data_IF_206891141285
#
_entry.id   IF_206891141285
#
_cell.length_a   1.000
_cell.length_b   1.000
_cell.length_c   1.000
_cell.angle_alpha   90.00
_cell.angle_beta   90.00
_cell.angle_gamma   90.00
#
_symmetry.space_group_name_H-M   'P 1'
#
loop_
_entity.id
_entity.type
_entity.pdbx_description
1 polymer ?
#
# COMPACT_ATOMS: atom_id res chain seq x y z
N UNK A 1 -36.70 27.34 -71.32
CA UNK A 1 -37.28 27.03 -69.74
C UNK A 1 -36.25 26.22 -68.62
N UNK A 2 -35.43 27.17 -67.69
CA UNK A 2 -34.96 27.07 -67.12
C UNK A 2 -35.55 26.66 -65.76
N UNK A 3 -35.20 25.30 -66.02
CA UNK A 3 -35.13 24.89 -63.73
C UNK A 3 -34.04 25.69 -62.83
N UNK A 4 -34.30 26.64 -61.96
CA UNK A 4 -33.81 26.63 -61.07
C UNK A 4 -33.59 25.48 -59.66
N UNK A 5 -32.62 24.76 -59.71
CA UNK A 5 -32.29 23.63 -58.45
C UNK A 5 -32.12 24.74 -57.38
N UNK A 6 -33.74 24.49 -56.62
CA UNK A 6 -33.37 25.08 -55.10
C UNK A 6 -32.47 24.63 -54.12
N UNK A 7 -31.62 25.05 -53.94
CA UNK A 7 -30.96 24.59 -52.75
C UNK A 7 -31.04 24.99 -51.36
N UNK A 8 -31.44 23.82 -50.76
CA UNK A 8 -32.51 23.38 -49.43
C UNK A 8 -31.18 24.54 -48.32
N UNK A 9 -31.38 25.55 -47.99
CA UNK A 9 -30.75 25.62 -46.75
C UNK A 9 -31.02 25.63 -45.60
N UNK A 10 -30.46 24.36 -45.17
CA UNK A 10 -29.84 24.27 -43.91
C UNK A 10 -29.78 24.81 -42.60
N UNK A 11 -30.96 25.31 -41.96
CA UNK A 11 -30.53 26.40 -41.14
C UNK A 11 -29.81 25.75 -39.81
N UNK A 12 -28.49 25.97 -39.81
CA UNK A 12 -27.59 25.61 -38.06
C UNK A 12 -28.11 26.44 -37.25
N UNK A 13 -28.53 25.46 -36.26
CA UNK A 13 -29.68 25.82 -35.22
C UNK A 13 -28.00 25.41 -34.23
N UNK A 14 -27.06 26.26 -33.82
CA UNK A 14 -26.30 26.61 -33.06
C UNK A 14 -27.10 26.52 -31.46
N UNK A 15 -26.02 26.02 -30.16
CA UNK A 15 -26.43 26.55 -29.03
C UNK A 15 -26.31 27.90 -28.75
N UNK A 16 -26.77 28.29 -27.90
CA UNK A 16 -26.74 29.56 -27.16
C UNK A 16 -25.71 29.87 -26.43
N UNK A 17 -25.53 30.69 -25.79
CA UNK A 17 -23.93 31.45 -25.09
C UNK A 17 -24.60 31.05 -23.41
N UNK A 18 -26.00 31.10 -23.84
CA UNK A 18 -26.30 31.33 -22.18
C UNK A 18 -26.93 29.59 -22.19
N UNK A 19 -27.00 28.73 -22.58
CA UNK A 19 -26.75 27.48 -22.66
C UNK A 19 -25.53 26.86 -22.33
N UNK A 20 -24.41 27.35 -23.15
CA UNK A 20 -23.28 27.06 -22.90
C UNK A 20 -23.01 27.05 -21.08
N UNK A 21 -23.21 28.36 -20.42
CA UNK A 21 -22.78 29.09 -19.32
C UNK A 21 -23.51 27.86 -18.53
N UNK A 22 -24.94 28.32 -18.77
CA UNK A 22 -25.59 27.19 -17.04
C UNK A 22 -24.56 25.74 -16.89
N UNK A 23 -24.40 25.06 -18.12
CA UNK A 23 -24.04 23.81 -18.36
C UNK A 23 -22.49 23.86 -18.08
N UNK A 24 -21.68 24.61 -18.60
CA UNK A 24 -20.50 24.85 -17.79
C UNK A 24 -20.39 24.95 -15.80
N UNK A 25 -21.52 25.70 -15.45
CA UNK A 25 -21.84 26.05 -13.88
C UNK A 25 -21.74 24.88 -13.50
N UNK A 26 -23.06 23.74 -14.12
CA UNK A 26 -23.18 22.89 -13.17
C UNK A 26 -21.99 21.74 -13.95
N UNK A 27 -21.92 21.49 -14.57
CA UNK A 27 -20.23 20.46 -14.88
C UNK A 27 -19.29 20.90 -13.86
N UNK A 28 -18.67 22.45 -13.35
CA UNK A 28 -18.17 23.12 -12.52
C UNK A 28 -18.44 22.55 -10.54
N UNK A 29 -19.32 22.48 -10.62
CA UNK A 29 -20.04 22.25 -9.62
C UNK A 29 -19.61 20.73 -9.03
N UNK A 30 -20.11 19.93 -10.03
CA UNK A 30 -19.92 18.28 -9.99
C UNK A 30 -18.43 18.00 -10.02
N UNK A 31 -17.75 18.84 -10.96
CA UNK A 31 -15.93 18.53 -10.89
C UNK A 31 -15.54 18.60 -9.67
N UNK A 32 -15.27 19.83 -8.65
CA UNK A 32 -15.17 20.48 -7.59
C UNK A 32 -15.95 18.70 -6.85
N UNK A 33 -16.72 18.45 -6.81
CA UNK A 33 -16.75 16.79 -5.57
C UNK A 33 -16.18 15.73 -6.63
N UNK A 34 -16.41 15.15 -7.78
CA UNK A 34 -15.86 14.28 -8.15
C UNK A 34 -14.94 14.02 -8.26
N UNK A 35 -13.88 14.85 -8.38
CA UNK A 35 -11.99 14.94 -8.66
C UNK A 35 -11.45 14.29 -7.65
N UNK A 36 -12.01 15.09 -6.04
CA UNK A 36 -11.16 14.80 -5.27
C UNK A 36 -11.64 13.39 -4.61
N UNK A 37 -12.92 12.95 -4.68
CA UNK A 37 -13.00 11.33 -4.28
C UNK A 37 -12.77 10.83 -5.64
N UNK A 38 -12.69 10.74 -6.91
CA UNK A 38 -12.19 9.98 -8.07
C UNK A 38 -10.17 9.93 -7.49
N UNK A 39 -9.69 10.50 -7.16
CA UNK A 39 -8.35 10.99 -6.89
C UNK A 39 -8.03 10.00 -5.47
N UNK A 40 -8.90 10.12 -4.80
CA UNK A 40 -8.83 9.28 -3.21
C UNK A 40 -9.09 7.45 -3.51
N UNK A 41 -10.11 7.10 -4.16
CA UNK A 41 -10.31 5.98 -4.99
C UNK A 41 -9.22 5.34 -5.64
N UNK A 42 -8.70 6.29 -6.70
CA UNK A 42 -7.38 5.85 -7.64
C UNK A 42 -5.93 5.69 -6.42
N UNK A 43 -5.78 6.41 -5.45
CA UNK A 43 -5.06 6.12 -4.41
C UNK A 43 -5.20 4.86 -3.94
N UNK A 44 -6.56 4.63 -3.56
CA UNK A 44 -7.08 3.49 -2.59
C UNK A 44 -6.19 2.12 -3.71
N UNK A 45 -6.77 1.95 -4.74
CA UNK A 45 -6.55 0.90 -5.40
C UNK A 45 -5.24 0.76 -6.09
N UNK A 46 -4.09 1.88 -5.93
CA UNK A 46 -2.91 1.31 -6.16
C UNK A 46 -2.42 1.06 -4.65
N UNK A 47 -2.64 1.50 -3.51
CA UNK A 47 -2.11 0.81 -2.48
C UNK A 47 -2.26 -0.35 -2.23
N UNK A 48 -4.12 -1.31 -2.64
CA UNK A 48 -3.81 -2.26 -2.22
C UNK A 48 -2.91 -3.16 -3.45
N UNK A 49 -2.55 -2.75 -4.85
CA UNK A 49 -1.77 -3.28 -5.84
C UNK A 49 -0.39 -3.94 -4.91
N UNK A 50 0.06 -2.72 -4.04
CA UNK A 50 0.94 -2.87 -3.21
C UNK A 50 1.43 -3.56 -2.40
N UNK A 51 -0.11 -4.07 -1.42
CA UNK A 51 -0.32 -5.21 -0.41
C UNK A 51 -0.06 -7.04 -1.41
N UNK A 52 -0.68 -6.53 -2.62
CA UNK A 52 -0.76 -7.69 -3.56
C UNK A 52 0.80 -8.16 -3.93
N UNK A 53 1.77 -7.04 -3.75
CA UNK A 53 3.33 -7.41 -4.39
C UNK A 53 3.78 -8.09 -2.90
N UNK A 54 3.95 -7.83 -1.84
CA UNK A 54 4.22 -8.37 -0.56
C UNK A 54 3.58 -9.24 -0.21
N UNK A 55 2.02 -9.95 -0.84
CA UNK A 55 1.88 -11.51 -0.99
C UNK A 55 3.18 -12.56 -0.40
N UNK A 56 3.53 -12.41 -1.26
CA UNK A 56 5.06 -12.96 -2.61
C UNK A 56 6.20 -13.26 -1.17
N UNK A 57 6.07 -11.65 -0.52
CA UNK A 57 7.05 -11.76 0.83
C UNK A 57 6.46 -12.67 2.32
N UNK A 58 5.27 -12.59 2.07
CA UNK A 58 4.74 -12.94 3.15
C UNK A 58 5.10 -14.31 2.93
N UNK A 59 4.67 -15.06 1.84
CA UNK A 59 5.18 -16.52 1.72
C UNK A 59 6.56 -17.11 1.83
N UNK A 60 7.26 -15.93 1.49
CA UNK A 60 8.77 -16.26 1.57
C UNK A 60 8.93 -16.46 3.46
N UNK A 61 8.28 -15.48 3.85
CA UNK A 61 8.92 -15.36 5.47
C UNK A 61 8.12 -17.27 6.04
N UNK A 62 7.02 -16.82 5.78
CA UNK A 62 5.87 -18.15 6.16
C UNK A 62 6.21 -19.57 5.60
N UNK A 63 7.57 -19.50 4.49
CA UNK A 63 7.83 -21.02 4.32
C UNK A 63 9.12 -21.32 4.81
N UNK A 64 10.01 -20.54 5.20
CA UNK A 64 11.40 -21.11 6.22
C UNK A 64 11.20 -19.85 7.02
N UNK A 65 11.28 -18.84 6.96
CA UNK A 65 11.36 -17.72 7.89
C UNK A 65 11.24 -17.75 9.36
N UNK A 66 9.85 -18.57 9.48
CA UNK A 66 9.31 -19.15 11.03
C UNK A 66 10.40 -19.91 11.97
N UNK A 67 11.43 -20.64 11.71
CA UNK A 67 12.14 -21.57 11.85
C UNK A 67 13.17 -20.71 13.14
N UNK A 68 14.16 -19.76 12.28
CA UNK A 68 15.36 -18.79 13.47
C UNK A 68 15.09 -17.76 13.18
N UNK A 69 15.65 -16.75 13.80
CA UNK A 69 16.52 -15.48 13.62
C UNK A 69 17.11 -15.81 12.51
N UNK A 70 17.97 -16.70 12.23
CA UNK A 70 19.20 -16.75 11.06
C UNK A 70 18.32 -16.87 9.99
N UNK A 71 17.30 -17.92 10.22
CA UNK A 71 17.12 -18.12 8.60
C UNK A 71 16.28 -16.98 8.36
N UNK A 72 15.69 -16.53 9.11
CA UNK A 72 14.63 -14.75 8.55
C UNK A 72 15.94 -14.11 8.13
N UNK A 73 17.08 -13.85 8.48
CA UNK A 73 17.83 -12.89 8.23
C UNK A 73 18.34 -13.43 6.88
N UNK A 74 18.35 -14.49 6.75
CA UNK A 74 19.14 -14.82 4.65
C UNK A 74 18.13 -14.75 3.95
N UNK A 75 16.30 -15.33 4.37
CA UNK A 75 15.72 -14.75 3.57
C UNK A 75 15.15 -13.56 2.95
N UNK A 76 15.30 -12.43 4.37
CA UNK A 76 15.18 -11.15 4.13
C UNK A 76 16.56 -10.70 3.47
N UNK A 77 17.75 -11.33 3.28
CA UNK A 77 18.26 -10.50 2.06
C UNK A 77 18.44 -11.49 1.08
N UNK A 78 18.14 -12.27 0.65
CA UNK A 78 18.01 -12.79 -0.47
C UNK A 78 16.59 -12.25 -1.03
N UNK A 79 15.50 -11.92 -0.33
CA UNK A 79 14.17 -11.20 -0.91
C UNK A 79 14.92 -9.77 -1.12
N UNK A 80 15.28 -8.97 -0.03
CA UNK A 80 15.94 -7.76 -0.21
C UNK A 80 16.81 -7.79 -2.11
N UNK A 81 17.84 -8.09 -2.42
CA UNK A 81 18.49 -8.39 -3.37
C UNK A 81 17.94 -8.58 -4.22
N UNK A 82 16.85 -8.90 -4.53
CA UNK A 82 16.26 -9.00 -5.73
C UNK A 82 15.83 -7.58 -6.65
N UNK A 83 15.16 -7.29 -7.69
CA UNK A 83 14.79 -6.43 -8.14
C UNK A 83 15.87 -5.63 -7.98
N UNK A 84 17.13 -5.49 -8.09
CA UNK A 84 18.14 -4.36 -8.20
C UNK A 84 18.45 -3.53 -6.82
N UNK A 85 18.10 -5.14 -5.84
CA UNK A 85 17.87 -4.40 -4.43
C UNK A 85 16.58 -3.61 -3.51
N UNK A 86 15.46 -3.93 -3.97
CA UNK A 86 14.46 -3.06 -3.69
C UNK A 86 13.03 -4.23 -3.14
N UNK A 87 13.60 -5.46 -3.14
CA UNK A 87 12.88 -6.46 -3.31
C UNK A 87 11.76 -6.65 -3.96
N UNK A 88 10.39 -5.76 -4.59
CA UNK A 88 9.88 -5.84 -5.19
C UNK A 88 9.26 -4.68 -5.90
N UNK A 89 9.45 -3.93 -6.52
CA UNK A 89 8.53 -2.95 -7.08
C UNK A 89 7.72 -2.89 -8.48
N UNK A 90 7.03 -1.68 -8.45
CA UNK A 90 5.81 -1.69 -9.68
C UNK A 90 5.98 -0.24 -10.05
N UNK A 91 4.89 0.25 -10.93
CA UNK A 91 4.91 1.82 -11.20
C UNK A 91 4.51 2.91 -9.20
N UNK A 92 3.38 2.53 -8.98
CA UNK A 92 3.25 2.65 -7.54
C UNK A 92 3.96 2.15 -6.58
N UNK A 93 4.88 1.57 -6.16
CA UNK A 93 5.80 0.70 -5.16
C UNK A 93 7.42 1.13 -5.71
N UNK A 94 7.52 1.63 -4.80
CA UNK A 94 8.85 2.10 -4.74
C UNK A 94 9.96 0.25 -4.86
N UNK A 95 9.87 -0.34 -3.08
CA UNK A 95 10.88 -1.09 -2.78
C UNK A 95 9.50 -2.04 -1.96
N UNK A 96 9.41 -3.16 -1.25
CA UNK A 96 8.48 -4.18 -0.62
C UNK A 96 10.15 -4.46 0.27
N UNK A 97 10.56 -4.45 1.51
CA UNK A 97 11.74 -4.38 2.07
C UNK A 97 11.31 -5.64 3.10
N UNK A 98 12.44 -6.38 3.76
CA UNK A 98 12.26 -7.13 4.84
C UNK A 98 12.99 -6.83 5.90
N UNK A 99 12.47 -6.66 7.24
CA UNK A 99 13.24 -6.20 8.11
C UNK A 99 13.52 -4.73 7.81
N UNK A 100 12.49 -4.05 7.12
CA UNK A 100 12.38 -2.69 7.65
C UNK A 100 11.25 -1.87 8.24
N UNK A 101 11.94 -1.03 8.92
CA UNK A 101 10.38 -0.34 9.29
C UNK A 101 10.37 1.33 9.23
N UNK A 102 10.81 1.80 7.87
CA UNK A 102 11.15 3.18 7.63
C UNK A 102 10.84 2.89 6.07
N UNK A 103 10.55 4.33 5.15
CA UNK A 103 10.09 4.11 4.44
C UNK A 103 11.65 4.27 2.84
N UNK A 104 12.26 3.89 2.39
CA UNK A 104 12.95 3.50 1.40
C UNK A 104 12.76 2.91 0.24
N UNK A 105 13.79 3.84 -0.52
CA UNK A 105 13.37 3.41 -1.77
C UNK A 105 14.36 2.39 -2.32
N UNK A 106 15.27 2.14 -1.71
CA UNK A 106 16.22 0.30 -1.81
C UNK A 106 15.90 -0.13 -0.70
N UNK A 107 16.50 -1.65 -0.37
CA UNK A 107 16.26 -2.06 0.67
C UNK A 107 17.81 -2.40 1.14
N UNK A 108 17.50 -2.47 3.21
CA UNK A 108 19.20 -2.96 3.31
C UNK A 108 19.63 -3.44 2.81
N UNK A 109 21.29 -3.20 2.89
CA UNK A 109 21.97 -4.67 2.26
C UNK A 109 22.01 -5.66 2.46
N UNK A 110 22.41 -6.79 2.39
CA UNK A 110 23.19 -7.95 2.56
C UNK A 110 23.92 -7.59 4.47
N UNK A 111 22.61 -8.46 5.55
CA UNK A 111 23.35 -8.34 6.46
C UNK A 111 23.12 -7.42 7.35
N UNK A 112 22.33 -6.39 6.52
CA UNK A 112 22.10 -4.97 7.35
C UNK A 112 20.08 -5.17 7.83
N UNK A 113 19.17 -6.34 7.39
CA UNK A 113 18.05 -6.35 7.51
C UNK A 113 18.03 -6.73 9.27
N UNK A 114 17.33 -6.35 9.59
CA UNK A 114 16.82 -6.76 11.09
C UNK A 114 15.86 -7.97 11.10
N UNK A 115 16.14 -8.80 11.68
CA UNK A 115 15.55 -10.22 11.76
C UNK A 115 14.06 -10.23 12.65
N UNK A 116 13.30 -8.92 12.05
CA UNK A 116 12.20 -9.13 12.86
C UNK A 116 10.79 -9.52 12.26
N UNK A 117 11.00 -9.73 10.37
CA UNK A 117 10.07 -10.15 9.46
C UNK A 117 9.33 -8.87 9.32
N UNK A 118 9.10 -7.80 9.56
CA UNK A 118 8.15 -6.98 9.41
C UNK A 118 8.91 -6.86 7.37
N UNK A 119 7.26 -6.17 7.11
CA UNK A 119 7.72 -6.13 5.46
C UNK A 119 7.34 -4.81 5.67
N UNK A 120 8.06 -3.84 4.48
CA UNK A 120 7.80 -2.36 4.72
C UNK A 120 7.47 -2.32 3.16
N UNK A 121 6.58 -1.86 2.91
CA UNK A 121 5.94 -1.41 1.22
C UNK A 121 6.46 0.36 1.16
N UNK A 122 7.41 0.89 0.81
CA UNK A 122 7.66 1.45 0.31
C UNK A 122 6.85 1.90 -1.12
N UNK A 123 6.14 3.07 -0.72
CA UNK A 123 5.14 3.71 -2.30
C UNK A 123 5.79 4.57 -2.66
N UNK A 124 5.72 4.84 -4.34
CA UNK A 124 6.17 5.52 -5.07
C UNK A 124 5.00 7.34 -4.40
N UNK A 125 5.55 7.88 -4.02
CA UNK A 125 4.80 9.35 -3.57
C UNK A 125 4.00 10.07 -4.64
N UNK A 126 5.20 10.47 -5.58
CA UNK A 126 5.33 11.28 -6.50
C UNK A 126 3.35 10.28 -7.75
N UNK A 127 4.50 9.52 -7.68
CA UNK A 127 3.19 7.89 -8.94
C UNK A 127 1.56 8.20 -8.12
N UNK A 128 1.68 7.90 -6.42
CA UNK A 128 0.80 8.46 -5.86
C UNK A 128 -0.23 9.15 -5.70
N UNK A 129 0.34 10.58 -6.14
CA UNK A 129 0.08 12.18 -5.42
C UNK A 129 -0.32 12.39 -4.09
N UNK A 130 0.14 11.43 -3.48
CA UNK A 130 0.43 12.01 -2.03
C UNK A 130 1.75 12.28 -1.42
N UNK A 131 2.12 12.93 -0.14
CA UNK A 131 3.66 13.36 0.18
C UNK A 131 4.16 11.96 1.02
N UNK A 132 5.51 11.85 0.51
CA UNK A 132 6.89 11.15 0.72
C UNK A 132 5.77 10.45 2.61
N UNK A 133 5.94 11.88 3.47
CA UNK A 133 5.47 11.53 4.74
C UNK A 133 4.11 10.45 5.02
N UNK A 134 3.90 10.11 3.80
CA UNK A 134 2.53 8.91 3.73
C UNK A 134 2.17 8.01 2.83
N UNK A 135 3.79 7.57 2.24
CA UNK A 135 3.87 6.69 1.53
C UNK A 135 4.55 5.25 2.32
N UNK A 136 4.80 4.76 3.34
CA UNK A 136 4.78 3.87 4.07
C UNK A 136 3.88 3.20 4.55
N UNK A 137 3.36 1.70 4.45
CA UNK A 137 2.83 0.72 5.04
C UNK A 137 3.47 -0.39 5.60
N UNK A 138 3.17 -0.91 6.76
CA UNK A 138 3.90 -1.83 7.11
C UNK A 138 3.23 -2.85 7.46
N UNK A 139 3.73 -4.12 7.36
CA UNK A 139 3.30 -5.78 7.90
C UNK A 139 4.54 -6.12 9.01
N UNK A 140 3.77 -6.03 10.14
CA UNK A 140 4.12 -6.57 10.82
C UNK A 140 4.26 -8.42 11.18
N UNK A 141 4.82 -9.26 10.98
CA UNK A 141 4.13 -10.91 11.65
C UNK A 141 3.86 -10.69 12.62
N UNK A 142 3.07 -11.49 13.30
CA UNK A 142 2.99 -12.41 14.83
C UNK A 142 2.64 -13.43 14.87
N UNK A 143 3.02 -13.95 15.73
CA UNK A 143 2.23 -15.91 16.57
C UNK A 143 1.18 -15.15 17.17
N UNK A 144 0.17 -16.02 17.83
CA UNK A 144 -0.51 -16.53 18.43
C UNK A 144 0.56 -17.26 19.79
N UNK A 145 0.93 -16.43 20.57
CA UNK A 145 1.16 -17.37 22.21
C UNK A 145 0.30 -17.44 23.21
N UNK A 146 0.40 -17.55 24.12
CA UNK A 146 -0.49 -18.34 25.55
C UNK A 146 -1.12 -16.96 25.66
N UNK A 147 -0.15 -16.00 25.76
CA UNK A 147 -0.62 -14.60 26.68
C UNK A 147 -0.91 -13.65 25.65
N UNK A 148 -1.26 -14.06 24.34
CA UNK A 148 -1.94 -13.51 22.96
C UNK A 148 -1.02 -13.00 22.06
N UNK A 149 -0.94 -12.33 21.05
CA UNK A 149 -0.23 -12.03 19.74
C UNK A 149 1.28 -11.34 20.52
N UNK A 150 2.11 -12.29 20.00
CA UNK A 150 4.08 -11.98 19.70
C UNK A 150 4.52 -11.60 19.07
N UNK A 151 5.05 -10.46 18.60
CA UNK A 151 5.98 -10.42 17.17
C UNK A 151 6.93 -11.40 16.83
N UNK A 152 6.75 -11.68 15.68
CA UNK A 152 7.80 -13.20 15.00
C UNK A 152 9.14 -12.78 16.12
N UNK A 153 9.96 -11.66 15.74
CA UNK A 153 11.06 -11.40 16.71
C UNK A 153 11.44 -12.01 17.91
N UNK A 154 10.56 -11.90 18.98
CA UNK A 154 10.36 -12.27 19.87
C UNK A 154 9.63 -13.64 20.50
N UNK A 155 8.64 -14.42 19.59
CA UNK A 155 9.07 -15.94 19.30
C UNK A 155 10.01 -16.63 19.24
N UNK A 156 11.02 -16.36 18.49
CA UNK A 156 12.56 -16.76 17.91
C UNK A 156 13.42 -16.75 18.89
N UNK A 157 13.08 -15.67 19.87
CA UNK A 157 14.27 -15.69 20.81
C UNK A 157 14.20 -15.74 22.32
N UNK A 158 12.96 -16.08 22.60
CA UNK A 158 12.21 -16.18 24.00
C UNK A 158 12.56 -17.83 24.59
N UNK A 159 12.66 -18.04 25.62
CA UNK A 159 12.74 -19.19 26.98
C UNK A 159 12.72 -20.55 26.29
N UNK A 160 11.36 -20.36 25.51
CA UNK A 160 10.61 -21.65 24.94
C UNK A 160 9.99 -20.91 23.83
N UNK A 161 9.47 -21.34 22.61
CA UNK A 161 8.81 -20.69 21.43
C UNK A 161 7.87 -20.30 21.81
N UNK A 162 7.57 -19.37 22.46
CA UNK A 162 6.34 -18.41 23.07
C UNK A 162 4.92 -18.65 22.01
N UNK A 163 5.09 -19.15 20.94
CA UNK A 163 4.57 -18.90 19.72
C UNK A 163 4.54 -20.65 18.83
N UNK A 164 3.58 -21.02 19.26
CA UNK A 164 3.66 -22.80 18.25
C UNK A 164 2.69 -22.02 17.20
N UNK A 165 1.94 -20.90 17.32
CA UNK A 165 0.67 -20.67 16.64
C UNK A 165 0.80 -20.47 15.21
N UNK A 166 -0.06 -20.40 14.03
CA UNK A 166 -0.03 -20.03 12.63
C UNK A 166 0.74 -18.57 12.54
N UNK A 167 1.64 -18.50 11.09
CA UNK A 167 2.07 -16.75 11.53
C UNK A 167 0.98 -15.56 10.93
N UNK A 168 0.69 -14.97 11.52
CA UNK A 168 -0.47 -14.13 11.29
C UNK A 168 0.14 -12.31 10.61
N UNK A 169 -0.50 -11.93 10.03
CA UNK A 169 0.21 -10.47 9.62
C UNK A 169 -1.49 -9.11 10.08
N UNK A 170 -0.66 -8.41 11.26
CA UNK A 170 -0.47 -6.91 11.19
C UNK A 170 -0.04 -6.38 10.09
N UNK A 171 -1.38 -5.59 9.52
CA UNK A 171 -1.18 -4.45 8.39
C UNK A 171 -1.19 -2.86 9.32
N UNK A 172 -0.68 -2.41 9.26
CA UNK A 172 -0.60 -0.72 10.03
C UNK A 172 -0.21 0.17 9.23
N UNK A 173 -0.79 1.21 9.30
CA UNK A 173 -1.22 2.69 8.45
C UNK A 173 -0.75 3.66 9.50
N UNK A 174 -0.96 5.19 9.36
CA UNK A 174 -1.18 5.96 10.16
C UNK A 174 -1.32 6.46 11.54
N UNK A 175 -2.62 5.17 11.98
CA UNK A 175 -3.45 5.04 12.97
C UNK A 175 -3.23 4.20 14.00
N UNK A 176 -2.96 3.01 13.29
CA UNK A 176 -2.20 1.56 13.10
C UNK A 176 -3.77 0.74 14.18
N UNK A 177 -4.65 1.46 14.20
CA UNK A 177 -5.61 1.09 15.33
C UNK A 177 -5.66 -0.44 15.64
N UNK A 178 -5.53 -1.19 14.33
CA UNK A 178 -5.94 -2.66 14.27
C UNK A 178 -4.91 -3.22 14.45
N UNK A 179 -3.59 -3.14 14.18
CA UNK A 179 -2.85 -3.41 14.57
C UNK A 179 -2.47 -3.54 16.13
N UNK A 180 -2.77 -2.66 16.13
CA UNK A 180 -2.53 -2.30 18.30
C UNK A 180 -3.84 -3.20 18.90
N UNK A 181 -4.99 -3.41 18.05
CA UNK A 181 -5.83 -4.04 19.10
C UNK A 181 -5.77 -5.96 18.73
N UNK A 182 -4.26 -6.22 17.80
CA UNK A 182 -4.28 -7.41 17.82
C UNK A 182 -3.15 -7.76 18.47
N UNK A 183 -2.09 -6.87 18.55
CA UNK A 183 -1.29 -7.16 20.07
C UNK A 183 -0.85 -5.74 20.94
N UNK A 184 -1.56 -5.75 21.77
CA UNK A 184 -1.57 -4.07 22.43
C UNK A 184 -1.02 -4.42 23.70
N UNK A 185 0.29 -5.04 23.93
CA UNK A 185 1.13 -5.50 24.46
C UNK A 185 2.31 -5.09 24.14
N UNK A 186 2.75 -5.24 22.79
CA UNK A 186 3.40 -4.73 21.67
C UNK A 186 3.07 -4.17 20.51
N UNK A 187 2.73 -3.08 20.62
CA UNK A 187 2.51 -2.37 19.19
C UNK A 187 2.64 -2.78 18.21
N UNK A 188 3.00 -3.22 16.71
CA UNK A 188 3.78 -2.67 15.92
C UNK A 188 4.03 -1.42 14.92
N UNK A 189 5.12 -1.22 14.83
CA UNK A 189 5.62 -0.02 13.70
C UNK A 189 4.64 0.64 13.21
N UNK A 190 4.74 2.11 13.01
CA UNK A 190 3.45 3.05 11.62
C UNK A 190 3.85 2.28 10.51
N UNK A 191 3.16 2.07 9.62
CA UNK A 191 3.08 2.79 8.18
C UNK A 191 2.57 4.60 8.43
N UNK A 192 2.79 5.41 7.54
CA UNK A 192 2.63 6.23 7.49
C UNK A 192 1.34 6.48 6.75
N UNK A 193 1.56 6.00 5.52
CA UNK A 193 -0.35 6.19 5.01
C UNK A 193 -1.58 6.29 5.41
N UNK A 194 -2.17 7.29 5.26
CA UNK A 194 -3.38 7.42 5.66
C UNK A 194 -4.53 6.79 5.81
N UNK A 195 -4.79 6.09 6.84
CA UNK A 195 -6.40 5.13 7.24
C UNK A 195 -7.69 5.74 6.06
N UNK A 196 -7.52 6.37 5.16
CA UNK A 196 -8.48 6.69 4.34
C UNK A 196 -8.34 5.79 2.82
N UNK A 197 -7.09 5.73 3.15
CA UNK A 197 -6.66 5.28 1.69
C UNK A 197 -6.23 3.43 1.79
N UNK A 198 -5.87 2.62 3.01
CA UNK A 198 -5.72 1.65 3.41
C UNK A 198 -7.06 0.91 3.73
N UNK A 199 -7.26 -0.71 3.39
CA UNK A 199 -8.13 -1.29 3.82
C UNK A 199 -8.33 -1.41 4.95
N UNK A 200 -9.70 -1.81 5.68
CA UNK A 200 -9.61 -2.08 7.05
C UNK A 200 -9.11 -2.49 8.03
N UNK A 201 -8.64 -3.76 7.96
CA UNK A 201 -7.64 -4.68 7.82
C UNK A 201 -6.04 -4.10 8.50
N UNK A 202 -6.08 -2.73 7.94
CA UNK A 202 -4.62 -1.59 7.78
C UNK A 202 -4.86 -0.26 8.27
N UNK A 203 -6.03 0.13 9.02
CA UNK A 203 -6.23 0.95 9.68
C UNK A 203 -5.98 1.20 11.27
#
# INVERSE_FOLDING_TARGET
MKLSTQEIQKRQNGFTLVEVMIVLAIIGILAAIALPAYQDYTVRTRIVEGLALAENAKAAIAKEGVSSAAELARISDAWNAQAGGTGANSQYVSSVCMGATTAAATCPAPGAAAANGVIAISYNAAALRVPDSQALLLLSPYVRGAAGAVPLAAAQTGPSAAGTGALDWACTSSTRAVGTAISPAVPPAAGSVLAKYVPTQCR
#
